data_IF_727725047153
#
_entry.id   IF_727725047153
#
_cell.length_a   1.000
_cell.length_b   1.000
_cell.length_c   1.000
_cell.angle_alpha   90.00
_cell.angle_beta   90.00
_cell.angle_gamma   90.00
#
_symmetry.space_group_name_H-M   'P 1'
#
loop_
_entity.id
_entity.type
_entity.pdbx_description
1 polymer ?
#
# COMPACT_ATOMS: atom_id res chain seq x y z
N UNK A 1 18.89 12.24 0.26
CA UNK A 1 18.88 11.61 -0.50
C UNK A 1 19.37 10.17 -1.00
N UNK A 2 18.79 9.42 -1.61
CA UNK A 2 19.21 8.14 -2.56
C UNK A 2 20.92 8.31 -3.19
N UNK A 3 21.42 7.00 -2.64
CA UNK A 3 22.79 7.08 -3.08
C UNK A 3 22.70 6.15 -4.72
N UNK A 4 21.84 5.07 -4.87
CA UNK A 4 21.44 4.41 -6.04
C UNK A 4 20.62 5.17 -7.07
N UNK A 5 19.47 6.57 -6.84
CA UNK A 5 19.18 7.40 -7.44
C UNK A 5 18.89 8.40 -6.98
N UNK A 6 18.38 9.55 -8.38
CA UNK A 6 18.50 10.83 -7.81
C UNK A 6 17.40 10.94 -6.98
N UNK A 7 16.42 10.38 -6.50
CA UNK A 7 15.16 10.64 -5.37
C UNK A 7 15.54 10.94 -4.41
N UNK A 8 14.69 12.19 -3.54
CA UNK A 8 14.77 12.94 -2.45
C UNK A 8 14.03 12.62 -1.56
N UNK A 9 14.27 12.07 -0.47
CA UNK A 9 13.43 12.04 1.10
C UNK A 9 13.69 12.62 1.60
N UNK A 10 12.83 13.33 2.33
CA UNK A 10 12.64 14.06 3.92
C UNK A 10 12.94 13.37 5.11
N UNK A 11 12.87 11.68 5.20
CA UNK A 11 12.58 10.68 6.11
C UNK A 11 13.42 9.97 5.98
N UNK A 12 13.82 9.10 7.09
CA UNK A 12 15.33 8.38 6.96
C UNK A 12 14.75 7.11 6.78
N UNK A 13 13.44 6.61 7.16
CA UNK A 13 12.50 5.41 7.28
C UNK A 13 11.98 5.52 5.90
N UNK A 14 11.55 6.25 5.44
CA UNK A 14 11.35 6.20 3.68
C UNK A 14 12.11 6.12 3.18
N UNK A 15 13.60 6.67 2.67
CA UNK A 15 14.66 6.41 2.41
C UNK A 15 14.91 4.85 2.59
N UNK A 16 15.18 4.33 3.92
CA UNK A 16 15.46 3.30 4.09
C UNK A 16 14.02 2.07 3.12
N UNK A 17 13.26 2.04 3.37
CA UNK A 17 12.07 1.85 2.41
C UNK A 17 12.48 1.84 1.18
N UNK A 18 12.47 2.94 1.15
CA UNK A 18 12.94 3.23 -0.58
C UNK A 18 13.97 2.32 -1.23
N UNK A 19 15.61 2.34 -0.70
CA UNK A 19 16.78 1.31 -0.60
C UNK A 19 16.29 0.13 -1.01
N UNK A 20 15.73 -0.52 -0.25
CA UNK A 20 14.37 -2.14 -0.42
C UNK A 20 14.31 -1.98 -2.09
N UNK A 21 13.98 -0.92 -2.50
CA UNK A 21 13.04 -1.30 -4.19
C UNK A 21 15.09 -1.73 -4.98
N UNK A 22 15.68 -1.14 -4.47
CA UNK A 22 17.28 -1.32 -5.19
C UNK A 22 17.53 -2.79 -5.14
N UNK A 23 17.48 -3.20 -3.94
CA UNK A 23 18.06 -4.59 -3.41
C UNK A 23 17.15 -5.57 -3.68
N UNK A 24 15.82 -5.22 -3.98
CA UNK A 24 14.97 -6.62 -3.96
C UNK A 24 14.42 -6.80 -2.45
N UNK A 25 15.44 -6.66 -1.12
CA UNK A 25 14.75 -6.82 0.31
C UNK A 25 13.18 -6.77 0.33
N UNK A 26 12.45 -7.64 0.49
CA UNK A 26 11.07 -7.62 1.36
C UNK A 26 10.97 -8.60 2.54
N UNK A 27 11.06 -7.80 3.60
CA UNK A 27 11.66 -8.42 4.80
C UNK A 27 9.81 -8.57 5.26
N UNK A 28 8.34 -8.35 4.72
CA UNK A 28 7.73 -8.66 5.35
C UNK A 28 6.33 -9.83 4.13
N UNK A 29 7.18 -10.80 4.70
CA UNK A 29 6.13 -11.95 4.09
C UNK A 29 4.58 -12.27 4.77
N UNK A 30 3.68 -12.89 3.76
CA UNK A 30 2.61 -13.22 3.83
C UNK A 30 2.32 -14.50 4.56
N UNK A 31 2.10 -15.01 5.47
CA UNK A 31 1.76 -16.35 6.29
C UNK A 31 0.81 -17.22 5.27
N UNK A 32 -0.11 -16.45 3.98
CA UNK A 32 -1.04 -17.46 3.40
C UNK A 32 -1.01 -17.54 2.28
N UNK A 33 0.11 -16.59 1.79
CA UNK A 33 0.95 -17.09 0.20
C UNK A 33 1.93 -17.05 -0.12
N UNK A 34 2.96 -16.75 1.40
CA UNK A 34 3.90 -16.59 1.32
C UNK A 34 4.92 -15.01 0.23
N UNK A 35 3.97 -14.50 -0.32
CA UNK A 35 4.48 -13.25 -0.80
C UNK A 35 4.64 -12.62 0.24
N UNK A 36 6.35 -11.75 -0.62
CA UNK A 36 7.12 -10.92 0.28
C UNK A 36 6.86 -9.59 0.02
N UNK A 37 6.67 -8.72 0.96
CA UNK A 37 6.62 -7.16 0.50
C UNK A 37 7.28 -5.98 1.43
N UNK A 38 7.83 -4.99 0.54
CA UNK A 38 8.71 -3.93 1.11
C UNK A 38 8.51 -3.30 2.45
N UNK A 39 7.24 -3.02 2.51
CA UNK A 39 6.50 -2.38 3.51
C UNK A 39 5.29 -2.88 4.53
N UNK A 40 5.55 -3.18 5.41
CA UNK A 40 4.07 -3.37 6.42
C UNK A 40 2.75 -3.48 6.43
N UNK A 41 2.74 -1.91 5.72
CA UNK A 41 1.19 -1.56 5.44
C UNK A 41 0.82 -2.42 4.70
N UNK A 42 1.43 -2.28 3.24
CA UNK A 42 1.16 -3.55 2.33
C UNK A 42 1.17 -5.15 2.44
N UNK A 43 2.00 -5.80 3.37
CA UNK A 43 1.69 -7.21 3.94
C UNK A 43 0.27 -6.64 4.68
N UNK A 44 -0.22 -6.01 5.29
CA UNK A 44 -1.49 -6.12 5.97
C UNK A 44 -2.73 -6.07 4.75
N UNK A 45 -2.70 -4.84 4.14
CA UNK A 45 -3.51 -4.54 2.99
C UNK A 45 -4.05 -5.80 2.33
N UNK A 46 -3.03 -6.15 1.80
CA UNK A 46 -2.59 -7.14 1.01
C UNK A 46 -3.04 -8.95 2.08
N UNK A 47 -3.10 -9.08 2.93
CA UNK A 47 -3.68 -10.21 3.78
C UNK A 47 -5.22 -10.11 3.78
N UNK A 48 -5.92 -8.71 3.40
CA UNK A 48 -7.12 -8.50 3.75
C UNK A 48 -7.77 -9.01 2.56
N UNK A 49 -6.81 -9.38 1.31
CA UNK A 49 -7.67 -9.87 -0.16
C UNK A 49 -7.57 -11.66 0.20
N UNK A 50 -7.66 -12.06 1.20
CA UNK A 50 -7.26 -13.33 1.85
C UNK A 50 -7.91 -13.58 2.42
N UNK A 51 -8.98 -12.57 3.64
CA UNK A 51 -9.71 -12.43 4.13
C UNK A 51 -11.29 -11.77 3.68
N UNK A 52 -11.36 -11.20 3.18
CA UNK A 52 -12.28 -10.64 2.44
C UNK A 52 -12.69 -9.44 2.70
N UNK A 53 -11.78 -8.38 4.14
CA UNK A 53 -12.01 -7.53 4.95
C UNK A 53 -11.99 -6.37 4.21
N UNK A 54 -13.06 -5.64 4.11
CA UNK A 54 -13.34 -4.08 3.30
C UNK A 54 -13.92 -3.16 4.25
N UNK A 55 -12.70 -2.43 5.25
CA UNK A 55 -12.98 -1.61 6.08
C UNK A 55 -13.47 -0.36 5.52
N UNK A 56 -12.93 0.17 4.20
CA UNK A 56 -12.92 1.52 4.19
C UNK A 56 -14.15 1.55 3.05
N UNK A 57 -15.70 1.74 3.32
CA UNK A 57 -16.73 1.95 2.62
C UNK A 57 -17.05 3.44 1.69
N UNK A 58 -17.22 3.59 0.69
CA UNK A 58 -18.05 4.76 0.09
C UNK A 58 -19.38 5.16 0.70
N UNK A 59 -19.06 6.34 1.19
CA UNK A 59 -20.55 6.53 1.64
C UNK A 59 -21.60 6.93 0.69
N UNK A 60 -21.38 7.12 -0.90
CA UNK A 60 -22.45 7.15 -1.73
C UNK A 60 -22.89 6.12 -2.29
N UNK A 61 -22.32 5.33 -2.56
CA UNK A 61 -22.59 3.69 -2.93
C UNK A 61 -22.83 2.29 -2.51
N UNK A 62 -21.55 2.52 -1.19
CA UNK A 62 -21.72 1.68 -0.09
C UNK A 62 -20.64 0.53 -0.56
N UNK A 63 -19.94 1.07 -1.90
CA UNK A 63 -18.56 -0.35 -2.07
C UNK A 63 -17.53 -0.51 -0.92
N UNK A 64 -17.58 -1.64 -0.62
CA UNK A 64 -16.36 -1.82 0.23
C UNK A 64 -14.78 -1.98 -0.39
N UNK A 65 -13.73 -1.20 0.18
CA UNK A 65 -12.54 -1.43 -0.24
C UNK A 65 -11.38 -1.94 0.94
N UNK A 66 -10.46 -2.50 0.45
CA UNK A 66 -9.52 -3.41 1.63
C UNK A 66 -8.53 -1.94 1.90
N UNK A 67 -8.36 -0.94 0.82
CA UNK A 67 -7.28 -0.02 1.36
C UNK A 67 -8.10 1.28 1.55
N UNK A 68 -7.41 2.40 1.69
CA UNK A 68 -8.45 3.85 1.96
C UNK A 68 -7.56 4.61 0.63
N UNK A 69 -6.45 4.08 -0.13
CA UNK A 69 -6.18 4.83 -1.29
C UNK A 69 -7.00 4.62 -2.80
N UNK A 70 -7.51 3.42 -2.76
CA UNK A 70 -8.10 2.88 -3.58
C UNK A 70 -9.87 3.59 -3.29
N UNK A 71 -10.38 3.56 -2.12
CA UNK A 71 -11.59 4.28 -1.32
C UNK A 71 -11.68 5.94 -1.65
N UNK A 72 -10.62 6.59 -1.79
CA UNK A 72 -9.94 7.50 -2.69
C UNK A 72 -9.95 7.96 -3.67
N UNK A 73 -9.62 7.04 -4.57
CA UNK A 73 -9.73 7.31 -5.93
C UNK A 73 -11.10 6.98 -6.54
N UNK A 74 -11.50 5.79 -6.02
CA UNK A 74 -12.95 5.61 -5.74
C UNK A 74 -14.29 7.01 -6.30
N UNK A 75 -13.61 7.78 -5.01
CA UNK A 75 -14.77 8.56 -4.80
C UNK A 75 -14.48 9.88 -5.66
N UNK A 76 -13.28 9.77 -6.22
CA UNK A 76 -13.18 11.19 -7.41
C UNK A 76 -13.91 10.36 -8.43
N UNK A 77 -14.64 9.38 -8.62
CA UNK A 77 -15.74 9.29 -9.76
C UNK A 77 -17.15 9.45 -9.32
N UNK A 78 -17.32 9.94 -7.85
CA UNK A 78 -18.76 10.45 -7.93
C UNK A 78 -18.65 11.91 -7.85
N UNK A 79 -17.54 12.48 -7.42
CA UNK A 79 -17.64 13.85 -7.98
C UNK A 79 -17.70 14.66 -9.46
N UNK A 80 -18.61 14.17 -9.40
CA UNK A 80 -19.36 14.88 -11.44
C UNK A 80 -19.39 16.01 -11.18
N UNK A 81 -18.17 16.90 -11.80
CA UNK A 81 -17.89 18.30 -12.68
C UNK A 81 -19.42 18.19 -13.43
#
# INVERSE_FOLDING_TARGET
KCDVCDVRFYDASNLTSHKRTHTGERPYKCDFCGVNFIRSHHLKVHKRTHTGEKPHKCDVCGVGFSDSGSLIKHRKKHTVE
#
